data_IF_228772195871
#
_entry.id   IF_228772195871
#
_cell.length_a   1.000
_cell.length_b   1.000
_cell.length_c   1.000
_cell.angle_alpha   90.00
_cell.angle_beta   90.00
_cell.angle_gamma   90.00
#
_symmetry.space_group_name_H-M   'P 1'
#
loop_
_entity.id
_entity.type
_entity.pdbx_description
1 polymer ?
#
# COMPACT_ATOMS: atom_id res chain seq x y z
N UNK A 1 -46.18 -44.30 27.60
CA UNK A 1 -45.33 -43.42 27.27
C UNK A 1 -46.01 -42.67 26.61
N UNK A 2 -46.18 -40.75 26.39
CA UNK A 2 -46.36 -40.29 25.62
C UNK A 2 -46.13 -40.65 24.30
N UNK A 3 -46.78 -39.95 23.04
CA UNK A 3 -45.93 -40.38 21.71
C UNK A 3 -45.08 -39.70 21.17
N UNK A 4 -44.22 -39.95 20.66
CA UNK A 4 -42.73 -38.92 20.48
C UNK A 4 -42.88 -38.06 19.25
N UNK A 5 -43.26 -37.10 18.64
CA UNK A 5 -43.66 -36.82 17.51
C UNK A 5 -42.45 -36.07 16.75
N UNK A 6 -40.99 -36.30 17.90
CA UNK A 6 -39.93 -35.51 17.12
C UNK A 6 -39.20 -36.81 17.12
N UNK A 7 -39.63 -37.91 16.71
CA UNK A 7 -38.97 -39.44 16.20
C UNK A 7 -39.79 -39.79 14.64
N UNK A 8 -39.75 -40.14 14.10
CA UNK A 8 -40.71 -40.65 12.50
C UNK A 8 -40.14 -42.33 13.16
N UNK A 9 -41.12 -43.14 12.37
CA UNK A 9 -41.62 -44.05 12.61
C UNK A 9 -42.67 -44.53 13.07
N UNK A 10 -43.11 -45.93 13.58
CA UNK A 10 -43.98 -46.77 13.91
C UNK A 10 -43.67 -46.42 15.79
N UNK A 11 -44.51 -46.37 16.16
CA UNK A 11 -44.93 -45.88 17.97
C UNK A 11 -45.62 -47.11 18.28
N UNK A 12 -45.57 -47.71 19.57
CA UNK A 12 -46.47 -48.24 20.08
C UNK A 12 -46.84 -47.34 21.30
N UNK A 13 -48.41 -47.24 21.88
CA UNK A 13 -48.54 -46.98 22.57
C UNK A 13 -49.16 -48.09 23.85
N UNK A 14 -49.19 -48.29 24.91
CA UNK A 14 -49.54 -49.46 25.54
C UNK A 14 -50.48 -48.77 26.29
N UNK A 15 -51.97 -49.11 26.01
CA UNK A 15 -52.81 -48.76 27.63
C UNK A 15 -53.10 -49.65 28.59
N UNK A 16 -53.04 -49.73 29.71
CA UNK A 16 -53.51 -50.32 30.47
C UNK A 16 -54.63 -49.97 31.85
N UNK A 17 -55.52 -50.65 31.76
CA UNK A 17 -56.44 -50.22 32.64
C UNK A 17 -56.56 -51.63 33.86
N UNK A 18 -56.92 -51.20 34.79
CA UNK A 18 -57.36 -52.18 36.09
C UNK A 18 -58.51 -51.77 36.42
N UNK A 19 -59.70 -52.63 36.92
CA UNK A 19 -60.41 -52.89 37.46
C UNK A 19 -60.41 -52.73 39.55
N UNK A 20 -61.24 -52.67 40.21
CA UNK A 20 -61.38 -52.34 41.48
C UNK A 20 -60.98 -53.71 42.02
N UNK A 21 -61.17 -54.89 41.54
CA UNK A 21 -60.77 -55.70 41.92
C UNK A 21 -59.25 -56.83 41.89
N UNK A 22 -58.53 -55.93 40.83
CA UNK A 22 -57.16 -56.17 40.06
C UNK A 22 -57.15 -56.81 39.36
N UNK A 23 -57.84 -57.03 38.36
CA UNK A 23 -58.18 -57.21 37.03
C UNK A 23 -57.35 -56.57 36.30
N UNK A 24 -56.79 -56.84 35.01
CA UNK A 24 -56.04 -56.13 33.81
C UNK A 24 -56.44 -56.48 32.84
N UNK A 25 -56.34 -55.76 31.97
CA UNK A 25 -56.36 -55.51 30.59
C UNK A 25 -55.29 -54.32 29.77
N UNK A 26 -54.87 -54.97 29.01
CA UNK A 26 -54.02 -53.74 28.24
C UNK A 26 -53.96 -54.48 26.16
N UNK A 27 -54.35 -52.64 25.73
CA UNK A 27 -54.07 -52.78 24.49
C UNK A 27 -53.32 -51.51 24.03
N UNK A 28 -52.28 -52.64 22.79
CA UNK A 28 -51.54 -51.65 22.33
C UNK A 28 -52.32 -51.07 20.80
N UNK A 29 -51.81 -49.39 20.29
CA UNK A 29 -51.81 -49.16 19.58
C UNK A 29 -50.73 -48.66 19.30
N UNK A 30 -50.77 -48.72 17.60
CA UNK A 30 -49.40 -48.43 16.74
C UNK A 30 -49.52 -47.27 16.24
N UNK A 31 -49.02 -45.98 16.43
CA UNK A 31 -49.22 -44.58 15.74
C UNK A 31 -47.52 -44.76 14.76
N UNK A 32 -48.23 -44.03 13.60
CA UNK A 32 -47.05 -43.69 12.39
C UNK A 32 -46.97 -42.37 12.87
N UNK A 33 -45.41 -41.51 12.91
CA UNK A 33 -45.37 -40.33 12.86
C UNK A 33 -44.30 -40.28 11.44
N UNK A 34 -44.83 -39.29 10.86
CA UNK A 34 -44.17 -38.72 9.40
C UNK A 34 -43.64 -37.63 9.75
N UNK A 35 -41.95 -37.25 9.16
CA UNK A 35 -42.03 -35.54 9.04
C UNK A 35 -42.96 -35.30 7.82
N UNK A 36 -43.68 -34.13 7.69
CA UNK A 36 -44.18 -33.76 6.84
C UNK A 36 -44.02 -32.40 6.16
N UNK A 37 -43.05 -32.03 6.79
CA UNK A 37 -41.99 -30.56 6.82
C UNK A 37 -41.03 -30.36 5.55
N UNK A 38 -40.95 -29.68 5.18
CA UNK A 38 -40.19 -29.59 3.86
C UNK A 38 -38.40 -29.32 4.22
N UNK A 39 -37.38 -29.30 4.03
CA UNK A 39 -36.36 -28.75 3.97
C UNK A 39 -36.33 -27.22 3.21
N UNK A 40 -35.99 -26.42 4.10
CA UNK A 40 -35.78 -24.80 3.92
C UNK A 40 -34.89 -24.24 2.87
N UNK A 41 -34.48 -23.78 1.62
CA UNK A 41 -33.06 -23.04 0.81
C UNK A 41 -33.25 -21.69 0.96
N UNK A 42 -32.21 -21.57 2.30
CA UNK A 42 -32.31 -19.69 2.37
C UNK A 42 -31.03 -19.40 1.23
N UNK A 43 -31.66 -18.86 0.75
CA UNK A 43 -30.35 -17.26 -0.16
C UNK A 43 -29.62 -16.11 0.38
N UNK A 44 -28.45 -16.65 0.80
CA UNK A 44 -28.09 -15.60 2.16
C UNK A 44 -28.26 -14.18 1.63
N UNK A 45 -28.08 -13.72 0.47
CA UNK A 45 -27.86 -12.49 -0.44
C UNK A 45 -28.84 -12.23 -1.25
N UNK A 46 -30.09 -13.08 -1.53
CA UNK A 46 -31.13 -13.12 -1.81
C UNK A 46 -31.16 -14.26 -3.38
N UNK A 47 -32.18 -13.74 -3.93
CA UNK A 47 -32.42 -14.51 -5.35
C UNK A 47 -31.55 -14.23 -6.66
N UNK A 48 -31.11 -12.69 -6.46
CA UNK A 48 -30.02 -12.33 -7.26
C UNK A 48 -29.26 -11.27 -7.22
N UNK A 49 -28.00 -12.86 -7.71
CA UNK A 49 -26.60 -12.06 -7.23
C UNK A 49 -25.65 -11.27 -8.14
N UNK A 50 -24.61 -10.75 -7.82
CA UNK A 50 -23.48 -10.09 -8.40
C UNK A 50 -22.19 -10.52 -8.12
N UNK A 51 -21.51 -11.07 -8.79
CA UNK A 51 -20.15 -11.85 -8.80
C UNK A 51 -18.99 -10.95 -10.15
N UNK A 52 -17.97 -10.93 -9.29
CA UNK A 52 -16.65 -10.43 -9.81
C UNK A 52 -16.37 -11.44 -11.07
N UNK A 53 -15.68 -10.63 -12.28
CA UNK A 53 -15.27 -11.22 -13.51
C UNK A 53 -14.13 -12.38 -12.90
N UNK A 54 -13.94 -13.05 -13.85
CA UNK A 54 -12.86 -14.29 -13.41
C UNK A 54 -12.62 -14.95 -12.21
N UNK A 55 -13.83 -14.26 -10.79
CA UNK A 55 -13.50 -15.13 -9.48
C UNK A 55 -13.74 -16.31 -9.57
N UNK A 56 -13.41 -16.70 -8.18
CA UNK A 56 -14.28 -18.04 -8.00
C UNK A 56 -15.60 -18.01 -7.45
N UNK A 57 -16.32 -18.91 -7.84
CA UNK A 57 -17.72 -19.03 -7.10
C UNK A 57 -18.01 -20.13 -6.27
N UNK A 58 -18.49 -19.93 -5.51
CA UNK A 58 -18.69 -21.02 -4.35
C UNK A 58 -20.01 -20.70 -3.61
N UNK A 59 -21.09 -21.77 -3.74
CA UNK A 59 -22.41 -21.97 -3.50
C UNK A 59 -22.31 -21.35 -2.33
N UNK A 60 -21.78 -22.17 -1.51
CA UNK A 60 -21.81 -21.47 0.17
C UNK A 60 -22.16 -20.78 0.32
N UNK A 61 -21.13 -19.78 0.09
CA UNK A 61 -21.19 -18.24 0.01
C UNK A 61 -22.95 -17.58 -0.14
N UNK A 62 -23.64 -18.14 -0.80
CA UNK A 62 -25.04 -17.99 -1.09
C UNK A 62 -26.06 -19.01 -0.55
N UNK A 63 -25.85 -20.19 -0.80
CA UNK A 63 -27.02 -20.73 0.13
C UNK A 63 -26.40 -21.98 1.04
N UNK A 64 -27.76 -21.90 1.85
CA UNK A 64 -27.47 -22.59 3.15
C UNK A 64 -29.25 -23.27 2.95
N UNK A 65 -29.26 -24.66 3.20
CA UNK A 65 -30.15 -25.51 3.67
C UNK A 65 -30.29 -26.37 4.94
N UNK A 66 -31.62 -26.25 5.60
CA UNK A 66 -31.97 -26.53 6.84
C UNK A 66 -33.07 -27.89 6.96
N UNK A 67 -33.17 -28.41 7.67
CA UNK A 67 -34.48 -29.58 7.52
C UNK A 67 -34.72 -29.23 9.27
N UNK A 68 -36.08 -29.45 9.61
CA UNK A 68 -36.04 -29.67 10.99
C UNK A 68 -35.90 -30.24 11.27
N UNK A 69 -35.58 -32.21 11.23
CA UNK A 69 -35.39 -33.00 11.31
C UNK A 69 -33.81 -33.24 11.13
N UNK A 70 -33.34 -33.22 9.82
CA UNK A 70 -32.27 -33.74 9.24
C UNK A 70 -31.24 -32.88 9.42
N UNK A 71 -31.26 -31.82 9.83
CA UNK A 71 -30.29 -30.73 10.25
C UNK A 71 -30.00 -29.89 8.91
N UNK A 72 -28.63 -29.67 8.56
CA UNK A 72 -28.19 -29.28 8.03
C UNK A 72 -28.14 -30.30 6.47
N UNK A 73 -28.59 -29.98 5.41
CA UNK A 73 -28.77 -30.43 4.19
C UNK A 73 -27.68 -29.99 2.76
N UNK A 74 -27.55 -30.68 1.78
CA UNK A 74 -26.70 -30.08 0.61
C UNK A 74 -28.20 -30.53 -0.73
N UNK A 75 -28.20 -28.89 -1.31
CA UNK A 75 -29.39 -29.02 -2.54
C UNK A 75 -28.34 -29.52 -3.69
N UNK A 76 -29.25 -30.50 -4.15
CA UNK A 76 -28.47 -30.89 -5.78
C UNK A 76 -28.52 -29.79 -6.51
N UNK A 77 -27.96 -29.66 -7.35
CA UNK A 77 -27.35 -28.18 -8.50
C UNK A 77 -28.05 -28.73 -9.62
N UNK A 78 -28.69 -27.87 -10.75
CA UNK A 78 -28.36 -27.80 -12.02
C UNK A 78 -28.19 -27.03 -12.83
N UNK A 79 -27.07 -27.04 -13.52
CA UNK A 79 -26.79 -25.40 -13.72
C UNK A 79 -25.35 -25.63 -13.67
N UNK A 80 -24.82 -24.78 -13.99
CA UNK A 80 -23.01 -23.69 -13.35
C UNK A 80 -23.04 -22.43 -13.67
N UNK A 81 -22.15 -21.76 -12.78
CA UNK A 81 -21.42 -20.61 -12.91
C UNK A 81 -20.33 -20.45 -13.83
N UNK A 82 -20.27 -19.92 -14.74
CA UNK A 82 -18.94 -18.81 -15.45
C UNK A 82 -18.83 -17.72 -15.60
N UNK A 83 -18.00 -17.37 -14.70
CA UNK A 83 -17.58 -16.28 -14.61
C UNK A 83 -16.70 -15.44 -15.24
N UNK A 84 -16.37 -16.12 -16.30
CA UNK A 84 -15.98 -15.44 -17.45
C UNK A 84 -17.07 -14.91 -18.51
N UNK A 85 -18.31 -15.39 -18.28
CA UNK A 85 -19.86 -14.76 -18.99
C UNK A 85 -20.49 -13.59 -18.17
N UNK A 86 -20.24 -12.47 -19.14
CA UNK A 86 -20.73 -11.37 -18.43
C UNK A 86 -21.83 -11.16 -19.19
N UNK A 87 -22.80 -9.96 -17.64
CA UNK A 87 -23.75 -9.71 -18.39
C UNK A 87 -25.31 -10.24 -19.10
N UNK A 88 -24.81 -11.75 -18.28
CA UNK A 88 -26.35 -12.62 -18.22
C UNK A 88 -26.37 -13.00 -17.27
N UNK A 89 -27.56 -13.27 -17.64
CA UNK A 89 -28.28 -13.92 -16.42
C UNK A 89 -28.15 -15.41 -16.04
N UNK A 90 -26.88 -15.98 -15.43
CA UNK A 90 -26.82 -17.10 -15.01
C UNK A 90 -27.75 -18.34 -13.94
N UNK A 91 -28.73 -19.16 -14.15
CA UNK A 91 -29.74 -19.02 -13.23
C UNK A 91 -28.80 -20.80 -12.70
N UNK A 92 -28.36 -21.24 -11.05
CA UNK A 92 -28.98 -22.50 -10.78
C UNK A 92 -30.08 -23.10 -10.00
N UNK A 93 -30.22 -24.00 -11.06
CA UNK A 93 -31.97 -24.43 -10.12
C UNK A 93 -31.06 -25.14 -8.51
N UNK A 94 -31.95 -25.10 -8.00
CA UNK A 94 -31.39 -26.03 -6.43
C UNK A 94 -32.88 -26.62 -6.40
N UNK A 95 -32.89 -27.71 -5.48
CA UNK A 95 -33.53 -29.18 -5.29
C UNK A 95 -32.67 -29.57 -4.01
N UNK A 96 -33.95 -29.97 -3.18
CA UNK A 96 -33.45 -31.10 -1.98
C UNK A 96 -34.52 -31.46 -1.52
N UNK A 97 -33.88 -33.21 -0.87
CA UNK A 97 -35.07 -33.79 -0.58
C UNK A 97 -34.91 -34.39 1.09
N UNK A 98 -35.63 -34.13 1.96
CA UNK A 98 -35.31 -34.81 3.03
C UNK A 98 -35.21 -36.56 3.38
N UNK A 99 -35.06 -37.00 4.82
CA UNK A 99 -35.03 -38.88 4.29
C UNK A 99 -36.32 -38.96 4.72
N UNK A 100 -37.33 -38.37 4.44
CA UNK A 100 -39.00 -38.42 4.95
C UNK A 100 -39.55 -38.35 3.47
N UNK A 101 -38.46 -37.92 2.39
CA UNK A 101 -39.53 -37.72 1.15
C UNK A 101 -39.64 -36.05 0.98
N UNK A 102 -39.74 -35.33 1.69
CA UNK A 102 -40.55 -34.11 1.55
C UNK A 102 -39.63 -33.05 0.32
N UNK A 103 -39.58 -32.49 -0.60
CA UNK A 103 -38.79 -31.49 -1.07
C UNK A 103 -39.13 -30.51 -1.18
N UNK A 104 -38.19 -29.35 -1.33
CA UNK A 104 -37.67 -28.03 -1.96
C UNK A 104 -37.65 -27.48 -3.01
N UNK A 105 -37.59 -26.88 -3.89
CA UNK A 105 -36.84 -26.21 -5.30
C UNK A 105 -36.90 -24.73 -4.69
N UNK A 106 -35.68 -24.01 -5.70
CA UNK A 106 -35.31 -22.54 -5.75
C UNK A 106 -34.25 -22.57 -6.57
N UNK A 107 -34.46 -20.87 -7.22
CA UNK A 107 -33.17 -20.49 -7.79
C UNK A 107 -32.37 -19.86 -7.63
N UNK A 108 -31.44 -19.67 -7.99
CA UNK A 108 -30.33 -18.61 -7.56
C UNK A 108 -30.06 -17.97 -8.88
N UNK A 109 -30.01 -16.77 -8.94
CA UNK A 109 -29.45 -16.18 -10.18
C UNK A 109 -28.30 -15.40 -10.33
N UNK A 110 -27.21 -15.40 -11.01
CA UNK A 110 -26.22 -15.12 -10.71
C UNK A 110 -25.18 -14.01 -12.51
N UNK A 111 -25.08 -12.93 -12.22
CA UNK A 111 -24.68 -11.85 -13.69
C UNK A 111 -23.24 -11.62 -12.60
N UNK A 112 -22.77 -12.06 -14.04
CA UNK A 112 -21.25 -11.44 -13.77
C UNK A 112 -20.86 -10.27 -13.98
N UNK A 113 -20.51 -8.91 -13.26
CA UNK A 113 -19.53 -8.09 -13.77
C UNK A 113 -17.97 -8.20 -13.18
N UNK A 114 -17.65 -7.13 -13.90
CA UNK A 114 -16.68 -6.51 -13.54
C UNK A 114 -16.75 -5.32 -12.44
N UNK A 115 -15.96 -5.81 -11.47
CA UNK A 115 -16.05 -4.94 -10.18
C UNK A 115 -14.96 -4.67 -9.38
N UNK A 116 -13.50 -5.78 -9.91
CA UNK A 116 -12.11 -5.12 -9.39
C UNK A 116 -12.16 -4.14 -10.31
N UNK A 117 -10.55 -2.83 -9.84
CA UNK A 117 -10.03 -2.10 -10.26
C UNK A 117 -9.00 -2.13 -10.27
N UNK A 118 -8.35 -1.18 -11.25
CA UNK A 118 -6.86 -1.93 -12.13
C UNK A 118 -5.88 -2.17 -10.85
N UNK A 119 -4.82 -2.81 -10.98
CA UNK A 119 -3.87 -2.64 -9.78
C UNK A 119 -2.78 -1.58 -10.69
N UNK A 120 -2.48 -0.56 -10.17
CA UNK A 120 -1.17 -0.31 -10.79
C UNK A 120 0.34 -0.09 -10.00
N UNK A 121 1.26 -0.17 -10.43
CA UNK A 121 2.46 -0.51 -9.82
C UNK A 121 3.45 0.27 -10.56
N UNK A 122 4.02 0.77 -9.17
CA UNK A 122 5.57 2.02 -9.53
C UNK A 122 6.65 1.13 -9.31
N UNK A 123 7.73 1.70 -9.80
CA UNK A 123 9.03 1.16 -9.69
C UNK A 123 9.81 1.55 -8.49
N UNK A 124 9.25 2.77 -7.91
CA UNK A 124 9.04 3.53 -6.47
C UNK A 124 8.34 4.19 -6.08
N UNK A 125 8.50 4.28 -4.69
CA UNK A 125 7.79 5.22 -3.92
C UNK A 125 7.73 6.33 -3.40
N UNK A 126 9.13 6.68 -3.40
CA UNK A 126 9.94 8.06 -2.97
C UNK A 126 10.86 8.22 -3.76
N UNK A 127 11.28 9.55 -4.31
CA UNK A 127 12.08 9.93 -5.07
C UNK A 127 13.11 11.29 -4.75
N UNK A 128 14.03 11.38 -4.97
CA UNK A 128 14.33 12.70 -4.37
C UNK A 128 15.40 13.45 -5.61
N UNK A 129 15.05 14.41 -6.26
CA UNK A 129 15.30 15.57 -7.43
C UNK A 129 16.17 16.82 -6.43
N UNK A 130 15.95 17.57 -7.62
CA UNK A 130 16.51 19.36 -7.12
C UNK A 130 15.43 19.54 -7.57
N UNK A 131 15.34 21.01 -7.32
CA UNK A 131 14.16 22.09 -7.82
C UNK A 131 14.97 22.32 -9.22
N UNK A 132 14.07 22.58 -10.50
CA UNK A 132 14.71 22.49 -11.55
C UNK A 132 14.85 21.35 -12.42
N UNK A 133 14.48 19.98 -11.84
CA UNK A 133 15.60 18.45 -12.58
C UNK A 133 14.25 18.54 -13.26
N UNK A 134 14.60 17.91 -14.90
CA UNK A 134 13.25 17.81 -15.59
C UNK A 134 13.38 15.94 -15.14
N UNK A 135 11.97 15.86 -15.03
CA UNK A 135 11.51 14.39 -14.85
C UNK A 135 10.78 13.91 -15.26
N UNK A 136 10.93 12.37 -15.97
CA UNK A 136 9.82 11.81 -16.41
C UNK A 136 9.16 11.10 -16.00
N UNK A 137 7.86 11.81 -14.91
CA UNK A 137 7.40 10.36 -14.17
C UNK A 137 6.97 9.29 -14.59
N UNK A 138 6.54 9.23 -16.42
CA UNK A 138 6.24 7.87 -17.09
C UNK A 138 6.75 6.84 -16.78
N UNK A 139 8.09 6.85 -17.06
CA UNK A 139 9.23 6.13 -16.35
C UNK A 139 8.75 5.09 -14.71
N UNK A 140 8.56 5.45 -14.22
CA UNK A 140 8.15 5.00 -13.04
C UNK A 140 6.97 4.05 -12.97
N UNK A 141 6.20 4.31 -13.74
CA UNK A 141 5.11 3.51 -13.96
C UNK A 141 5.43 1.73 -14.78
N UNK A 142 5.48 1.15 -14.20
CA UNK A 142 5.87 -0.36 -13.86
C UNK A 142 4.38 -1.14 -15.09
N UNK A 143 2.60 -1.01 -14.32
CA UNK A 143 2.69 -1.73 -14.46
C UNK A 143 1.08 -0.86 -14.39
N UNK A 144 -0.31 -1.60 -15.16
CA UNK A 144 -1.61 -0.98 -14.63
C UNK A 144 -1.88 -2.21 -15.19
N UNK A 145 -2.27 -3.22 -14.34
CA UNK A 145 -3.32 -4.27 -14.76
C UNK A 145 -4.83 -4.37 -14.21
N UNK A 146 -5.67 -5.15 -15.02
CA UNK A 146 -6.73 -5.34 -14.77
C UNK A 146 -7.78 -6.60 -14.94
N UNK A 147 -8.48 -7.10 -13.97
CA UNK A 147 -8.49 -8.89 -14.49
C UNK A 147 -9.50 -9.17 -15.40
N UNK A 148 -10.22 -7.95 -16.06
CA UNK A 148 -11.09 -8.13 -17.33
C UNK A 148 -10.29 -7.69 -18.25
N UNK A 149 -9.62 -6.13 -17.89
CA UNK A 149 -9.42 -5.34 -19.34
C UNK A 149 -7.78 -5.40 -19.66
N UNK A 150 -7.07 -6.50 -18.75
CA UNK A 150 -5.53 -6.92 -18.96
C UNK A 150 -4.62 -5.52 -18.84
N UNK A 151 -3.83 -5.27 -19.77
CA UNK A 151 -2.87 -4.01 -19.28
C UNK A 151 -3.73 -2.68 -19.99
N UNK A 152 -3.59 -2.00 -19.25
CA UNK A 152 -4.25 -0.78 -19.36
C UNK A 152 -3.34 0.51 -19.38
N UNK A 153 -1.95 0.28 -19.44
CA UNK A 153 -0.87 1.32 -18.82
C UNK A 153 -0.94 3.21 -19.78
N UNK A 154 -1.61 2.10 -21.31
CA UNK A 154 -2.11 3.21 -21.68
C UNK A 154 -3.02 4.46 -21.45
N UNK A 155 -3.59 4.28 -20.24
CA UNK A 155 -4.83 4.65 -20.15
C UNK A 155 -4.73 5.48 -18.73
N UNK A 156 -3.26 5.25 -18.21
CA UNK A 156 -2.96 5.91 -17.00
C UNK A 156 -3.00 7.37 -17.22
N UNK A 157 -3.03 8.32 -16.34
CA UNK A 157 -3.31 9.68 -16.52
C UNK A 157 -1.92 9.50 -15.35
N UNK A 158 -1.15 11.14 -15.75
CA UNK A 158 -0.15 11.58 -14.43
C UNK A 158 -0.44 12.75 -14.16
N UNK A 159 -0.71 13.07 -12.92
CA UNK A 159 -0.98 14.13 -12.62
C UNK A 159 0.81 14.84 -11.80
N UNK A 160 1.84 15.04 -12.24
CA UNK A 160 2.91 15.59 -12.62
C UNK A 160 3.41 16.82 -11.77
N UNK A 161 3.54 16.64 -10.42
CA UNK A 161 4.06 18.24 -9.64
C UNK A 161 5.28 18.62 -10.26
N UNK A 162 4.74 20.60 -10.51
CA UNK A 162 6.35 20.96 -10.99
C UNK A 162 7.14 20.76 -9.84
N UNK A 163 8.75 20.93 -10.51
CA UNK A 163 10.01 20.56 -9.71
C UNK A 163 10.67 22.26 -9.80
N UNK A 164 9.85 23.16 -9.81
CA UNK A 164 11.18 24.34 -9.88
C UNK A 164 10.85 25.13 -8.46
N UNK A 165 10.13 24.32 -7.61
CA UNK A 165 10.10 24.92 -5.83
C UNK A 165 10.67 23.42 -5.25
N UNK A 166 11.55 23.98 -4.26
CA UNK A 166 11.57 22.96 -2.72
C UNK A 166 10.64 22.12 -2.19
N UNK A 167 10.81 21.18 -1.71
CA UNK A 167 9.80 20.69 -0.89
C UNK A 167 9.30 19.17 -1.08
N UNK A 168 8.24 18.98 -0.36
CA UNK A 168 7.80 17.84 -0.65
C UNK A 168 6.73 17.74 -1.85
N UNK A 169 6.19 16.68 -2.56
CA UNK A 169 5.17 16.99 -3.71
C UNK A 169 5.06 15.59 -3.90
N UNK A 170 3.99 15.32 -4.60
CA UNK A 170 3.42 14.10 -4.94
C UNK A 170 3.09 14.39 -6.31
N UNK A 171 3.72 12.99 -6.81
CA UNK A 171 2.98 12.85 -8.62
C UNK A 171 1.97 11.36 -8.15
N UNK A 172 0.83 11.67 -9.15
CA UNK A 172 -0.37 10.96 -8.93
C UNK A 172 -0.75 10.10 -10.16
N UNK A 173 -0.73 8.74 -10.28
CA UNK A 173 -1.22 8.24 -11.09
C UNK A 173 -2.99 7.48 -11.43
N UNK A 174 -3.20 7.96 -12.05
CA UNK A 174 -4.57 7.39 -11.77
C UNK A 174 -5.14 6.63 -13.11
N UNK A 175 -5.91 5.63 -12.80
CA UNK A 175 -6.67 4.83 -13.67
C UNK A 175 -7.70 4.59 -13.85
N UNK A 176 -8.92 4.08 -14.77
CA UNK A 176 -10.13 3.90 -14.86
C UNK A 176 -10.11 2.55 -15.75
N UNK A 177 -10.74 1.33 -15.51
CA UNK A 177 -11.49 0.33 -16.94
C UNK A 177 -12.66 0.83 -17.31
N UNK A 178 -12.65 -0.24 -18.29
CA UNK A 178 -13.96 0.13 -19.24
C UNK A 178 -15.33 -0.09 -18.24
N UNK A 179 -15.80 -0.97 -17.19
CA UNK A 179 -16.68 -0.64 -16.29
C UNK A 179 -16.58 0.06 -15.49
N UNK A 180 -15.67 1.54 -15.20
CA UNK A 180 -15.87 2.84 -14.34
C UNK A 180 -15.01 2.38 -12.97
N UNK A 181 -14.29 1.01 -12.61
CA UNK A 181 -13.78 1.04 -11.68
C UNK A 181 -12.49 2.05 -11.84
N UNK A 182 -12.04 2.48 -10.24
CA UNK A 182 -10.86 3.22 -10.79
C UNK A 182 -9.96 3.33 -9.46
N UNK A 183 -8.08 3.25 -9.92
CA UNK A 183 -7.32 3.35 -8.86
C UNK A 183 -6.34 4.47 -9.42
N UNK A 184 -5.65 5.02 -7.92
CA UNK A 184 -4.42 5.65 -7.85
C UNK A 184 -3.51 5.03 -6.91
N UNK A 185 -2.33 5.25 -7.86
CA UNK A 185 -0.87 5.64 -6.88
C UNK A 185 -0.68 6.46 -6.89
N UNK A 186 0.55 6.63 -5.81
CA UNK A 186 1.07 8.26 -5.54
C UNK A 186 3.01 7.80 -5.50
N UNK A 187 3.87 8.43 -5.86
CA UNK A 187 4.98 8.86 -5.81
C UNK A 187 5.37 9.85 -5.34
N UNK A 188 6.28 9.65 -4.15
CA UNK A 188 6.51 11.22 -3.47
C UNK A 188 7.56 11.83 -3.95
N UNK A 189 7.48 12.69 -4.27
CA UNK A 189 8.66 13.30 -4.81
C UNK A 189 9.36 14.70 -3.79
N UNK A 190 10.33 14.21 -3.13
CA UNK A 190 11.05 15.19 -2.36
C UNK A 190 11.95 16.32 -3.23
N UNK A 191 11.92 17.14 -3.40
CA UNK A 191 12.60 17.92 -4.03
C UNK A 191 13.84 19.27 -2.98
N UNK A 192 14.91 18.84 -3.32
CA UNK A 192 15.82 19.51 -2.62
C UNK A 192 16.27 21.15 -3.50
N UNK A 193 16.10 22.22 -2.03
CA UNK A 193 16.44 23.68 -2.76
C UNK A 193 17.98 23.57 -3.91
N UNK A 194 17.59 24.20 -4.52
CA UNK A 194 18.65 24.31 -5.43
C UNK A 194 18.95 25.69 -5.34
N UNK A 195 20.23 26.26 -4.90
CA UNK A 195 20.96 27.88 -4.52
C UNK A 195 21.66 28.21 -5.54
N UNK A 196 20.71 29.22 -6.34
CA UNK A 196 20.76 29.71 -8.17
C UNK A 196 21.30 31.03 -7.09
N UNK A 197 22.60 31.07 -6.29
CA UNK A 197 23.22 32.31 -6.27
C UNK A 197 23.54 33.17 -7.58
N UNK A 198 23.39 34.27 -7.65
CA UNK A 198 24.25 35.34 -8.53
C UNK A 198 25.17 35.04 -8.90
N UNK A 199 25.62 35.06 -10.67
CA UNK A 199 26.56 34.33 -11.25
C UNK A 199 27.99 34.22 -10.18
N UNK A 200 28.33 33.28 -10.08
CA UNK A 200 29.39 33.29 -8.81
C UNK A 200 30.25 33.00 -9.83
N UNK A 201 31.30 33.36 -9.07
CA UNK A 201 33.17 33.48 -9.45
C UNK A 201 33.57 31.95 -8.94
N UNK A 202 32.44 30.75 -7.80
CA UNK A 202 32.54 29.51 -7.94
C UNK A 202 31.96 29.14 -8.91
N UNK A 203 32.26 27.97 -9.95
CA UNK A 203 31.92 27.62 -11.17
C UNK A 203 31.03 26.23 -10.43
N UNK A 204 31.60 25.70 -9.47
CA UNK A 204 31.31 24.33 -9.14
C UNK A 204 30.48 24.80 -7.60
N UNK A 205 29.87 26.04 -7.44
CA UNK A 205 28.93 26.41 -6.10
C UNK A 205 27.58 25.49 -6.23
N UNK A 206 27.13 25.63 -7.23
CA UNK A 206 25.54 25.06 -6.97
C UNK A 206 25.85 23.66 -6.67
N UNK A 207 26.51 22.81 -7.46
CA UNK A 207 26.61 21.68 -7.69
C UNK A 207 27.15 21.08 -6.23
N UNK A 208 27.87 21.35 -5.54
CA UNK A 208 28.49 21.45 -4.24
C UNK A 208 27.71 21.30 -2.92
N UNK A 209 26.64 22.75 -3.40
CA UNK A 209 25.64 22.89 -2.06
C UNK A 209 24.46 21.73 -2.52
N UNK A 210 24.29 21.45 -3.71
CA UNK A 210 23.67 20.51 -3.96
C UNK A 210 23.70 18.95 -2.95
N UNK A 211 25.25 18.47 -3.06
CA UNK A 211 25.47 17.28 -2.56
C UNK A 211 25.72 17.85 -1.28
N UNK A 212 25.93 18.57 -0.76
CA UNK A 212 25.87 19.08 0.92
C UNK A 212 23.92 19.03 1.60
N UNK A 213 23.32 19.82 0.68
CA UNK A 213 22.10 19.08 1.56
C UNK A 213 21.70 18.08 1.21
N UNK A 214 22.40 17.01 0.23
CA UNK A 214 21.61 15.85 -0.20
C UNK A 214 22.16 14.74 0.73
N UNK A 215 22.82 15.25 1.91
CA UNK A 215 23.91 14.26 3.28
C UNK A 215 22.89 14.97 4.66
N UNK A 216 22.29 16.08 4.43
CA UNK A 216 21.47 16.28 5.83
C UNK A 216 21.45 14.92 6.78
N UNK A 217 20.87 15.37 7.74
CA UNK A 217 20.86 13.65 8.56
C UNK A 217 21.62 13.11 8.96
N UNK A 218 22.41 12.94 7.88
CA UNK A 218 23.65 11.66 8.26
C UNK A 218 24.79 12.29 9.48
N UNK A 219 24.78 10.61 9.92
CA UNK A 219 25.19 10.46 11.59
C UNK A 219 26.90 11.46 11.30
N UNK A 220 27.95 12.06 12.38
CA UNK A 220 29.25 12.30 12.82
C UNK A 220 30.19 11.38 12.89
N UNK A 221 30.29 11.11 11.86
CA UNK A 221 31.72 10.05 12.69
C UNK A 221 33.26 10.51 12.41
N UNK A 222 34.09 10.80 13.31
CA UNK A 222 35.64 11.58 13.50
C UNK A 222 36.11 10.56 12.47
N UNK A 223 36.97 10.72 11.76
CA UNK A 223 37.70 10.19 10.64
C UNK A 223 36.77 9.95 9.31
N UNK A 224 35.79 10.04 9.59
CA UNK A 224 34.67 9.30 7.74
C UNK A 224 34.59 10.81 7.21
N UNK A 225 34.86 9.87 6.21
CA UNK A 225 34.21 11.19 4.63
C UNK A 225 33.67 10.15 3.67
N UNK A 226 32.24 9.85 3.88
CA UNK A 226 31.00 9.42 3.46
C UNK A 226 30.79 7.99 2.75
N UNK A 227 30.27 7.43 1.92
CA UNK A 227 28.94 8.24 1.80
C UNK A 227 27.56 8.02 3.06
N UNK A 228 28.28 7.32 4.39
CA UNK A 228 26.77 6.90 5.08
C UNK A 228 27.50 8.17 6.67
N UNK A 229 28.21 8.45 6.58
CA UNK A 229 29.14 9.21 7.87
C UNK A 229 29.98 9.75 7.87
N UNK A 230 30.32 11.26 8.52
CA UNK A 230 31.07 12.10 8.13
C UNK A 230 31.65 12.74 9.54
N UNK A 231 33.21 13.11 9.11
CA UNK A 231 33.39 14.28 9.86
C UNK A 231 33.80 15.88 9.15
N UNK A 232 33.67 17.02 9.56
CA UNK A 232 33.79 17.96 8.90
C UNK A 232 34.42 17.98 7.53
N UNK A 233 35.86 17.73 7.70
CA UNK A 233 36.28 18.27 6.26
C UNK A 233 36.21 16.75 5.61
N UNK A 234 35.75 15.64 5.68
CA UNK A 234 35.48 14.14 5.21
C UNK A 234 34.31 14.72 4.50
N UNK A 235 33.15 15.89 5.32
CA UNK A 235 31.93 16.06 4.71
C UNK A 235 32.10 16.92 3.27
N UNK A 236 33.19 17.98 3.52
CA UNK A 236 33.26 18.88 2.47
C UNK A 236 34.14 17.82 1.56
N UNK A 237 34.84 17.46 1.76
CA UNK A 237 35.52 16.29 0.50
C UNK A 237 34.87 15.60 -0.16
N UNK A 238 33.82 15.36 0.32
CA UNK A 238 32.96 14.33 -0.20
C UNK A 238 32.46 15.67 -1.16
N UNK A 239 31.07 16.18 -0.77
CA UNK A 239 30.78 17.52 -1.25
C UNK A 239 31.55 17.77 -2.94
N UNK A 240 32.82 18.17 -2.55
CA UNK A 240 33.76 18.40 -3.95
C UNK A 240 34.17 17.51 -4.68
N UNK A 241 33.95 16.27 -3.82
CA UNK A 241 34.40 14.85 -5.29
C UNK A 241 33.49 14.18 -5.85
N UNK A 242 31.87 15.23 -5.62
CA UNK A 242 30.97 15.19 -6.76
C UNK A 242 31.15 16.11 -8.09
N UNK A 243 31.82 16.85 -8.00
CA UNK A 243 32.26 18.26 -9.05
C UNK A 243 33.70 17.35 -10.04
N UNK A 244 34.40 16.36 -9.03
CA UNK A 244 35.56 15.96 -9.56
C UNK A 244 36.79 16.68 -8.78
N UNK A 245 36.80 17.31 -7.94
CA UNK A 245 37.35 17.99 -7.20
C UNK A 245 38.01 17.08 -5.91
N UNK A 246 38.92 16.96 -6.08
CA UNK A 246 39.57 16.18 -4.74
C UNK A 246 40.28 16.94 -3.69
N UNK A 247 39.82 17.44 -2.43
CA UNK A 247 40.08 17.93 -1.31
C UNK A 247 41.03 16.84 -0.52
N UNK A 248 41.83 17.39 0.36
CA UNK A 248 42.51 16.81 1.63
C UNK A 248 41.31 16.75 2.73
N UNK A 249 41.53 15.50 3.58
CA UNK A 249 40.89 14.95 4.49
C UNK A 249 40.98 15.67 5.55
N UNK A 250 41.39 17.06 5.61
CA UNK A 250 42.22 17.95 7.16
C UNK A 250 41.46 19.18 6.65
N UNK A 251 40.66 19.73 8.03
CA UNK A 251 40.15 21.00 7.93
C UNK A 251 41.40 22.27 8.11
N UNK A 252 42.65 22.26 8.24
CA UNK A 252 43.70 22.81 8.65
C UNK A 252 44.39 22.85 6.53
N UNK A 253 44.30 21.84 6.11
CA UNK A 253 44.90 21.77 4.85
C UNK A 253 43.91 22.53 3.86
N UNK A 254 42.16 21.99 4.20
CA UNK A 254 41.37 22.36 2.91
C UNK A 254 41.70 24.41 3.13
N UNK A 255 42.14 24.86 4.10
CA UNK A 255 42.49 25.91 3.95
C UNK A 255 43.62 26.79 3.26
N UNK A 256 44.02 25.80 2.60
CA UNK A 256 45.19 25.97 1.43
C UNK A 256 44.61 25.51 0.12
N UNK A 257 43.41 24.81 -0.16
CA UNK A 257 42.82 24.43 -0.91
C UNK A 257 42.41 25.50 -2.18
N UNK A 258 42.24 26.21 -1.94
CA UNK A 258 41.78 27.57 -3.34
C UNK A 258 42.31 29.42 -2.36
N UNK A 259 41.30 30.24 -3.16
CA UNK A 259 41.21 31.38 -2.63
C UNK A 259 40.81 31.94 -1.54
N UNK A 260 41.64 32.52 -0.11
CA UNK A 260 41.04 32.66 0.90
C UNK A 260 40.59 33.68 0.70
N UNK A 261 39.04 34.38 1.22
CA UNK A 261 38.28 35.52 1.04
C UNK A 261 37.58 35.82 2.44
N UNK A 262 37.03 36.96 2.67
CA UNK A 262 36.72 37.15 4.08
C UNK A 262 34.96 36.33 3.80
N UNK A 263 34.78 36.13 5.16
CA UNK A 263 33.51 35.35 4.95
C UNK A 263 32.09 36.20 4.80
N UNK A 264 32.26 37.45 4.54
CA UNK A 264 31.21 38.64 4.21
C UNK A 264 31.49 38.24 2.60
N UNK A 265 32.31 38.17 1.65
CA UNK A 265 32.23 37.96 0.80
C UNK A 265 32.12 36.11 0.17
N UNK A 266 31.62 35.03 1.11
CA UNK A 266 31.97 33.85 0.76
C UNK A 266 30.47 33.71 -0.16
N UNK A 267 30.73 33.36 -1.50
CA UNK A 267 29.73 32.39 -1.89
C UNK A 267 28.92 30.99 -2.08
N UNK A 268 27.36 30.92 -2.55
CA UNK A 268 26.92 29.49 -2.46
C UNK A 268 28.52 28.54 -2.79
N UNK A 269 28.66 27.55 -1.99
CA UNK A 269 30.01 26.18 -2.68
C UNK A 269 31.26 26.81 -1.54
N UNK A 270 31.57 27.60 -1.54
CA UNK A 270 32.26 28.27 -0.79
C UNK A 270 32.80 27.47 0.88
N UNK A 271 33.87 26.85 0.98
CA UNK A 271 34.14 26.71 1.92
C UNK A 271 34.59 27.20 3.24
N UNK A 272 33.73 27.18 4.40
CA UNK A 272 34.02 28.33 5.57
C UNK A 272 35.25 27.52 6.45
N UNK A 273 36.21 28.23 7.04
CA UNK A 273 36.85 28.06 7.44
C UNK A 273 36.99 28.38 9.09
N UNK A 274 37.24 27.91 10.46
CA UNK A 274 37.74 28.02 11.54
C UNK A 274 39.26 26.87 11.94
N UNK A 275 39.69 27.44 12.92
CA UNK A 275 40.85 26.19 13.57
C UNK A 275 39.66 25.05 13.96
N UNK A 276 40.25 23.82 13.37
CA UNK A 276 39.52 22.70 13.81
C UNK A 276 38.24 22.26 13.18
N UNK A 277 37.68 23.65 12.41
CA UNK A 277 36.54 23.18 11.77
C UNK A 277 35.96 23.57 10.16
N UNK A 278 35.61 23.03 9.60
CA UNK A 278 34.62 23.60 7.99
C UNK A 278 33.58 23.43 8.06
N UNK A 279 32.79 23.87 6.95
CA UNK A 279 31.56 23.54 6.49
C UNK A 279 31.49 24.21 5.05
N UNK A 280 29.80 23.97 4.46
CA UNK A 280 30.19 24.71 2.88
C UNK A 280 28.91 25.81 3.17
N UNK A 281 29.08 26.96 2.60
CA UNK A 281 28.51 28.14 2.88
C UNK A 281 27.61 28.25 1.20
N UNK A 282 26.00 27.99 2.11
CA UNK A 282 25.05 28.23 1.24
C UNK A 282 23.96 29.34 1.01
N UNK A 283 24.30 30.14 1.09
CA UNK A 283 23.89 31.80 1.06
C UNK A 283 22.96 31.69 1.95
N UNK A 284 22.75 33.03 2.43
CA UNK A 284 21.60 33.83 3.03
C UNK A 284 22.66 33.96 4.52
N UNK A 285 23.27 34.19 4.71
CA UNK A 285 24.55 33.54 6.34
C UNK A 285 24.58 32.46 6.64
N UNK A 286 23.88 30.81 6.15
CA UNK A 286 23.72 29.52 6.56
C UNK A 286 24.99 28.83 5.86
N UNK A 287 25.42 28.04 6.78
CA UNK A 287 25.95 26.85 5.90
C UNK A 287 25.69 24.83 6.81
N UNK A 288 26.23 24.32 5.45
CA UNK A 288 25.90 23.28 5.85
C UNK A 288 27.14 22.86 6.71
N UNK A 289 27.44 21.20 7.39
CA UNK A 289 28.52 21.12 8.31
C UNK A 289 28.39 19.75 8.65
N UNK A 290 28.86 18.91 9.30
CA UNK A 290 29.03 17.80 10.60
C UNK A 290 29.55 18.02 11.23
N UNK A 291 29.04 18.18 12.42
CA UNK A 291 29.61 19.39 13.77
C UNK A 291 30.29 18.83 14.63
N UNK A 292 30.06 17.08 15.27
CA UNK A 292 30.58 16.78 16.41
C UNK A 292 30.02 15.72 16.53
N UNK A 293 30.94 14.77 17.19
CA UNK A 293 30.09 13.03 17.74
C UNK A 293 29.15 13.56 18.67
N UNK A 294 27.97 12.71 17.82
CA UNK A 294 26.71 12.39 18.61
C UNK A 294 25.46 13.32 18.14
N UNK A 295 26.13 13.99 16.71
CA UNK A 295 25.31 15.07 16.39
C UNK A 295 25.66 14.77 14.58
N UNK A 296 24.91 15.25 13.78
CA UNK A 296 24.49 14.87 11.92
C UNK A 296 24.77 16.13 11.21
N UNK A 297 25.03 15.79 10.19
CA UNK A 297 25.15 16.79 9.53
C UNK A 297 23.58 17.61 8.89
N UNK A 298 24.17 19.06 9.29
CA UNK A 298 22.89 19.62 9.39
C UNK A 298 23.19 21.08 8.83
N UNK A 299 22.16 22.38 9.00
CA UNK A 299 22.38 23.89 8.58
C UNK A 299 22.63 24.26 10.07
N UNK A 300 23.23 25.45 9.99
CA UNK A 300 23.76 26.10 10.96
C UNK A 300 23.87 27.94 10.42
N UNK A 301 24.06 29.06 11.52
CA UNK A 301 23.58 30.11 11.01
C UNK A 301 25.46 30.55 11.29
N UNK A 302 25.65 31.31 10.10
CA UNK A 302 26.86 31.87 10.00
C UNK A 302 27.42 32.62 11.43
N UNK A 303 26.44 33.38 11.75
CA UNK A 303 26.61 34.57 12.53
C UNK A 303 26.60 33.67 14.18
N UNK A 304 27.73 34.32 14.56
CA UNK A 304 28.07 33.22 16.24
C UNK A 304 28.92 32.61 15.64
N UNK A 305 29.36 31.95 14.79
CA UNK A 305 30.10 30.43 14.08
C UNK A 305 31.47 30.66 14.74
N UNK A 306 31.94 31.74 14.29
CA UNK A 306 33.39 31.88 14.81
C UNK A 306 33.98 31.76 13.56
N UNK A 307 33.77 31.89 12.40
CA UNK A 307 34.79 31.23 11.18
C UNK A 307 35.55 32.79 10.96
N UNK A 308 36.89 32.69 10.24
CA UNK A 308 37.86 33.92 10.14
C UNK A 308 38.03 34.17 8.51
N UNK A 309 37.62 32.92 7.85
CA UNK A 309 37.68 33.16 6.21
C UNK A 309 36.83 32.03 5.47
N UNK A 310 36.14 32.42 4.42
CA UNK A 310 35.85 31.33 3.45
C UNK A 310 36.87 31.18 2.48
N UNK A 311 37.04 29.84 1.37
CA UNK A 311 37.97 29.07 0.66
C UNK A 311 37.59 29.46 -0.64
N UNK A 312 37.33 29.77 -1.56
CA UNK A 312 37.09 29.89 -3.23
C UNK A 312 37.75 28.85 -3.30
N UNK A 313 37.25 27.68 -4.04
CA UNK A 313 38.06 26.62 -4.49
C UNK A 313 37.61 26.89 -6.43
N UNK A 314 38.90 26.66 -7.19
CA UNK A 314 38.70 27.29 -8.70
C UNK A 314 38.67 25.90 -9.15
#
# INVERSE_FOLDING_TARGET
MPLNTDVPGFQDITLNVADSSGNTASKTFTFAVSDLEAPVINLLQGENVTVDYGSTFDLNNYVSVVDNLDGALTPNVEGSIDTLKMDEVQTLKLSVQDSSGNTTESALNVVVKDLSAPVITLSESNIVINAGDNVDFSSYLVSAIDNKDGDIRSKVEISAPSTDKAGNKTATYTVSDEAGNSSSASLTVKINKVYTGSAASNAYGNAVVSAAYSKLGAPYKWGAAGPNAFDCSGFVKWCYSKVGISLPHSSSAQKSAGTQISVSAAEPGDILWKSGHVGIYIGGGKYIHAPQTGDVVKISSVSGSGFVCAIRVK
#
